data_IF_618080169385
#
_entry.id   IF_618080169385
#
_cell.length_a   1.000
_cell.length_b   1.000
_cell.length_c   1.000
_cell.angle_alpha   90.00
_cell.angle_beta   90.00
_cell.angle_gamma   90.00
#
_symmetry.space_group_name_H-M   'P 1'
#
loop_
_entity.id
_entity.type
_entity.pdbx_description
1 polymer ?
#
# COMPACT_ATOMS: atom_id res chain seq x y z
N UNK A 1 0.75 -35.70 32.66
CA UNK A 1 0.71 -35.42 31.30
C UNK A 1 1.96 -34.81 30.82
N UNK A 2 2.50 -35.55 29.50
CA UNK A 2 4.05 -35.30 29.24
C UNK A 2 4.20 -34.49 27.67
N UNK A 3 2.90 -34.45 27.43
CA UNK A 3 2.88 -33.07 26.08
C UNK A 3 1.71 -32.14 26.45
N UNK A 4 1.95 -30.76 26.83
CA UNK A 4 1.33 -29.48 26.38
C UNK A 4 0.89 -29.48 25.59
N UNK A 5 -0.91 -29.54 25.75
CA UNK A 5 -1.96 -29.54 24.50
C UNK A 5 -1.34 -27.85 23.46
N UNK A 6 -0.93 -26.96 24.41
CA UNK A 6 -1.02 -25.59 23.83
C UNK A 6 0.32 -24.72 24.47
N UNK A 7 1.15 -23.87 23.59
CA UNK A 7 0.91 -23.22 22.66
C UNK A 7 1.50 -24.07 21.37
N UNK A 8 0.57 -23.79 19.99
CA UNK A 8 1.43 -24.76 19.25
C UNK A 8 2.26 -23.33 18.16
N UNK A 9 3.73 -23.04 19.13
CA UNK A 9 4.05 -21.63 18.10
C UNK A 9 4.40 -21.57 16.64
N UNK A 10 4.35 -23.10 16.17
CA UNK A 10 4.37 -22.76 14.59
C UNK A 10 2.93 -22.42 14.44
N UNK A 11 1.83 -22.75 14.28
CA UNK A 11 0.52 -22.67 13.62
C UNK A 11 0.58 -21.11 14.36
N UNK A 12 0.41 -20.70 15.37
CA UNK A 12 0.72 -19.21 15.52
C UNK A 12 1.44 -18.49 14.99
N UNK A 13 2.98 -18.77 14.76
CA UNK A 13 3.07 -18.25 13.85
C UNK A 13 3.11 -17.84 12.60
N UNK A 14 2.71 -18.98 11.91
CA UNK A 14 1.62 -19.08 10.22
C UNK A 14 0.69 -17.73 10.38
N UNK A 15 -0.31 -18.08 11.71
CA UNK A 15 -1.66 -17.64 11.78
C UNK A 15 -1.12 -16.09 11.58
N UNK A 16 -0.10 -15.41 12.85
CA UNK A 16 0.35 -14.29 12.85
C UNK A 16 1.00 -13.28 11.20
N UNK A 17 1.56 -14.49 10.49
CA UNK A 17 2.23 -13.67 9.15
C UNK A 17 1.39 -13.56 8.52
N UNK A 18 0.46 -14.97 8.17
CA UNK A 18 -0.96 -14.43 7.20
C UNK A 18 -1.61 -13.60 7.66
N UNK A 19 -1.85 -12.98 8.58
CA UNK A 19 -2.53 -11.11 9.26
C UNK A 19 -1.95 -10.42 9.19
N UNK A 20 -0.21 -10.13 9.43
CA UNK A 20 0.68 -9.55 9.21
C UNK A 20 -0.09 -8.98 7.57
N UNK A 21 0.18 -10.04 6.56
CA UNK A 21 0.08 -9.74 5.02
C UNK A 21 -1.00 -8.80 4.45
N UNK A 22 -2.09 -9.36 5.31
CA UNK A 22 -3.48 -9.36 5.36
C UNK A 22 -3.32 -7.55 5.77
N UNK A 23 -3.12 -7.21 6.67
CA UNK A 23 -3.37 -5.78 7.39
C UNK A 23 -2.14 -4.95 6.54
N UNK A 24 -1.02 -5.40 6.15
CA UNK A 24 -0.38 -4.68 5.70
C UNK A 24 -0.62 -4.10 3.90
N UNK A 25 -1.53 -5.57 3.20
CA UNK A 25 -1.99 -4.59 2.05
C UNK A 25 -3.13 -3.58 2.15
N UNK A 26 -4.14 -4.00 3.13
CA UNK A 26 -5.01 -2.93 3.34
C UNK A 26 -4.79 -1.45 3.95
N UNK A 27 -3.60 -1.46 4.73
CA UNK A 27 -2.90 -0.47 5.08
C UNK A 27 -1.88 0.32 3.78
N UNK A 28 -1.77 -0.08 2.99
CA UNK A 28 -1.11 0.66 1.87
C UNK A 28 -2.40 0.81 1.20
N UNK A 29 -3.34 -0.01 1.33
CA UNK A 29 -4.37 0.50 -0.01
C UNK A 29 -5.40 1.78 0.72
N UNK A 30 -5.34 2.08 2.35
CA UNK A 30 -5.66 3.54 3.26
C UNK A 30 -4.73 4.19 2.95
N UNK A 31 -3.48 3.94 2.98
CA UNK A 31 -2.48 5.22 2.33
C UNK A 31 -2.79 5.91 1.09
N UNK A 32 -2.87 4.89 0.46
CA UNK A 32 -2.97 5.35 -1.35
C UNK A 32 -4.47 5.97 -1.43
N UNK A 33 -5.25 5.95 -0.31
CA UNK A 33 -6.67 6.66 -0.24
C UNK A 33 -6.84 8.09 0.25
N UNK A 34 -5.80 8.07 1.39
CA UNK A 34 -5.66 9.33 1.56
C UNK A 34 -4.64 10.17 0.93
N UNK A 35 -3.75 9.89 0.14
CA UNK A 35 -3.25 10.49 -0.83
C UNK A 35 -3.93 10.81 -1.69
N UNK A 36 -4.19 12.71 -1.81
CA UNK A 36 -4.91 13.59 -2.85
C UNK A 36 -3.98 14.02 -3.93
N UNK A 37 -2.71 13.05 -3.93
CA UNK A 37 -2.07 13.86 -4.91
C UNK A 37 -2.31 13.86 -6.16
N UNK A 38 -2.23 14.52 -7.63
CA UNK A 38 -2.54 13.78 -8.70
C UNK A 38 -1.21 12.90 -8.98
N UNK A 39 -1.51 11.73 -9.53
CA UNK A 39 0.00 11.06 -10.01
C UNK A 39 0.16 10.91 -11.36
N UNK A 40 -0.69 11.03 -12.28
CA UNK A 40 -0.54 10.93 -13.82
C UNK A 40 -1.22 11.96 -14.00
N UNK A 41 -0.74 12.58 -15.69
CA UNK A 41 -1.54 13.71 -16.42
C UNK A 41 -2.85 13.85 -16.74
N UNK A 42 -3.16 12.69 -17.11
CA UNK A 42 -4.59 12.14 -17.93
C UNK A 42 -5.76 12.28 -16.26
N UNK A 43 -5.10 12.13 -14.99
CA UNK A 43 -6.07 12.19 -13.76
C UNK A 43 -6.36 13.65 -13.48
N UNK A 44 -4.98 13.96 -13.50
CA UNK A 44 -5.28 15.82 -13.58
C UNK A 44 -6.14 16.44 -14.66
N UNK A 45 -6.14 16.34 -15.99
CA UNK A 45 -7.22 16.58 -17.00
C UNK A 45 -8.07 16.65 -16.65
N UNK A 46 -8.75 15.32 -16.18
CA UNK A 46 -10.00 14.90 -15.89
C UNK A 46 -10.94 15.81 -14.62
N UNK A 47 -9.93 15.52 -14.32
CA UNK A 47 -10.47 15.98 -12.41
C UNK A 47 -10.68 17.76 -12.54
N UNK A 48 -9.90 18.28 -13.03
CA UNK A 48 -9.90 19.90 -13.40
C UNK A 48 -10.14 20.34 -14.53
N UNK A 49 -10.75 19.45 -15.38
CA UNK A 49 -11.05 20.14 -16.61
C UNK A 49 -10.13 20.99 -17.34
N UNK A 50 -8.66 20.42 -17.38
CA UNK A 50 -7.63 21.50 -17.71
C UNK A 50 -6.94 20.79 -18.49
N UNK A 51 -6.36 21.51 -19.68
CA UNK A 51 -5.51 20.62 -20.26
C UNK A 51 -4.12 21.23 -20.10
N UNK A 52 -3.16 19.63 -19.93
CA UNK A 52 -1.53 19.76 -19.21
C UNK A 52 -1.03 20.68 -20.99
N UNK A 53 -0.61 21.95 -20.31
CA UNK A 53 0.20 22.61 -21.24
C UNK A 53 1.40 22.16 -21.57
N UNK A 54 2.27 21.47 -20.38
CA UNK A 54 3.67 20.81 -20.62
C UNK A 54 3.87 20.38 -19.03
N UNK A 55 5.08 19.68 -19.32
CA UNK A 55 5.89 18.43 -18.44
C UNK A 55 6.80 19.17 -17.97
N UNK A 56 7.28 19.22 -16.53
CA UNK A 56 8.96 19.62 -16.33
C UNK A 56 9.49 18.36 -15.63
N UNK A 57 10.72 17.74 -16.58
CA UNK A 57 11.17 16.54 -16.42
C UNK A 57 12.11 16.89 -15.15
N UNK A 58 11.46 15.61 -14.24
CA UNK A 58 12.82 15.56 -12.87
C UNK A 58 14.34 15.35 -13.77
N UNK A 59 14.61 16.43 -13.38
CA UNK A 59 16.30 16.04 -13.79
C UNK A 59 17.10 15.80 -12.66
N UNK A 60 17.04 15.00 -11.66
CA UNK A 60 17.87 14.93 -10.68
C UNK A 60 18.54 13.65 -10.77
N UNK A 61 18.77 13.17 -11.82
CA UNK A 61 19.46 11.73 -11.93
C UNK A 61 20.38 12.03 -13.10
N UNK A 62 21.40 12.55 -13.01
CA UNK A 62 22.43 13.13 -14.31
C UNK A 62 23.99 12.92 -13.28
#
# INVERSE_FOLDING_TARGET
PEKPVSPNKKLNIAIAFLLGLMVSVGLAFLLEFLDNTFKTKEQLERELDIPVIGVIPNVKEL
#
